data_IF_419523926174
#
_entry.id   IF_419523926174
#
_cell.length_a   1.000
_cell.length_b   1.000
_cell.length_c   1.000
_cell.angle_alpha   90.00
_cell.angle_beta   90.00
_cell.angle_gamma   90.00
#
_symmetry.space_group_name_H-M   'P 1'
#
loop_
_entity.id
_entity.type
_entity.pdbx_description
1 polymer ?
#
# COMPACT_ATOMS: atom_id res chain seq x y z
N UNK A 1 -26.96 -8.07 -27.53
CA UNK A 1 -27.06 -7.22 -26.45
C UNK A 1 -26.94 -6.96 -25.18
N UNK A 2 -25.36 -7.60 -24.94
CA UNK A 2 -24.92 -8.43 -23.65
C UNK A 2 -23.78 -8.21 -23.36
N UNK A 3 -22.84 -6.73 -23.39
CA UNK A 3 -22.01 -6.45 -23.35
C UNK A 3 -21.30 -6.07 -22.10
N UNK A 4 -22.60 -5.06 -21.66
CA UNK A 4 -22.77 -4.08 -20.24
C UNK A 4 -22.57 -4.66 -18.99
N UNK A 5 -23.55 -5.84 -18.88
CA UNK A 5 -23.77 -6.54 -17.42
C UNK A 5 -22.41 -7.35 -17.21
N UNK A 6 -21.69 -8.31 -18.20
CA UNK A 6 -20.48 -9.26 -17.83
C UNK A 6 -19.19 -8.21 -17.79
N UNK A 7 -19.16 -6.93 -18.49
CA UNK A 7 -18.23 -6.03 -17.60
C UNK A 7 -17.97 -5.26 -16.06
N UNK A 8 -19.32 -5.66 -16.49
CA UNK A 8 -19.52 -4.69 -14.64
C UNK A 8 -19.35 -5.67 -13.20
N UNK A 9 -19.46 -7.06 -13.61
CA UNK A 9 -19.45 -7.92 -12.95
C UNK A 9 -17.63 -8.57 -12.95
N UNK A 10 -17.30 -8.70 -14.08
CA UNK A 10 -15.82 -8.90 -14.20
C UNK A 10 -14.76 -8.09 -13.45
N UNK A 11 -15.36 -6.47 -13.67
CA UNK A 11 -14.95 -5.35 -12.82
C UNK A 11 -14.71 -5.20 -11.19
N UNK A 12 -15.95 -5.61 -10.91
CA UNK A 12 -16.50 -5.90 -9.16
C UNK A 12 -15.50 -7.10 -8.64
N UNK A 13 -15.68 -8.29 -9.50
CA UNK A 13 -14.39 -9.20 -9.69
C UNK A 13 -13.04 -8.87 -9.42
N UNK A 14 -12.17 -8.25 -9.87
CA UNK A 14 -10.76 -7.86 -10.18
C UNK A 14 -11.08 -6.85 -9.08
N UNK A 15 -11.48 -6.02 -9.00
CA UNK A 15 -11.41 -4.97 -7.43
C UNK A 15 -11.27 -6.13 -6.38
N UNK A 16 -12.46 -6.59 -5.81
CA UNK A 16 -12.16 -7.76 -4.54
C UNK A 16 -10.71 -8.61 -4.57
N UNK A 17 -10.45 -9.23 -5.67
CA UNK A 17 -9.06 -9.63 -6.29
C UNK A 17 -7.96 -8.66 -5.22
N UNK A 18 -8.03 -7.63 -5.96
CA UNK A 18 -7.48 -6.39 -5.73
C UNK A 18 -7.29 -5.94 -3.85
N UNK A 19 -8.37 -5.89 -3.43
CA UNK A 19 -8.21 -6.08 -1.94
C UNK A 19 -8.39 -6.96 -0.84
N UNK A 20 -8.32 -8.42 -1.49
CA UNK A 20 -7.31 -10.04 -0.83
C UNK A 20 -6.05 -9.02 -1.21
N UNK A 21 -5.59 -8.88 -1.79
CA UNK A 21 -3.87 -8.71 -1.93
C UNK A 21 -3.40 -7.81 -1.36
N UNK A 22 -4.66 -6.33 -1.22
CA UNK A 22 -3.69 -5.66 -0.56
C UNK A 22 -4.05 -5.18 1.30
N UNK A 23 -5.26 -6.93 1.61
CA UNK A 23 -5.04 -7.22 3.01
C UNK A 23 -4.14 -8.20 3.29
N UNK A 24 -3.73 -8.70 2.28
CA UNK A 24 -2.62 -10.21 2.75
C UNK A 24 -1.12 -9.23 3.03
N UNK A 25 -0.99 -8.33 2.11
CA UNK A 25 -0.06 -7.09 2.28
C UNK A 25 0.88 -6.29 3.56
N UNK A 26 -0.60 -6.28 4.37
CA UNK A 26 -0.97 -5.57 5.72
C UNK A 26 0.16 -6.66 6.83
N UNK A 27 -0.36 -7.62 6.87
CA UNK A 27 0.63 -8.80 7.75
C UNK A 27 2.13 -8.58 7.16
N UNK A 28 2.33 -9.27 6.33
CA UNK A 28 3.36 -9.84 5.44
C UNK A 28 4.50 -8.78 5.30
N UNK A 29 4.11 -7.09 5.28
CA UNK A 29 5.16 -6.23 5.46
C UNK A 29 5.27 -5.76 6.10
N UNK A 30 4.56 -5.65 7.32
CA UNK A 30 4.88 -5.48 8.84
C UNK A 30 5.99 -6.00 8.96
N UNK A 31 6.11 -7.58 9.13
CA UNK A 31 7.10 -8.43 9.01
C UNK A 31 8.33 -8.10 8.33
N UNK A 32 8.44 -8.26 7.31
CA UNK A 32 9.06 -8.02 6.35
C UNK A 32 9.73 -6.57 6.23
N UNK A 33 9.18 -5.61 6.99
CA UNK A 33 10.13 -4.29 7.14
C UNK A 33 10.48 -4.47 8.53
N UNK A 34 9.88 -5.12 9.70
CA UNK A 34 10.49 -4.99 11.07
C UNK A 34 12.07 -5.68 11.07
N UNK A 35 11.61 -7.02 10.30
CA UNK A 35 12.77 -8.02 9.94
C UNK A 35 14.17 -7.39 9.45
N UNK A 36 14.07 -6.42 8.11
CA UNK A 36 15.22 -5.45 7.29
C UNK A 36 15.56 -4.55 7.82
N UNK A 37 14.74 -3.42 8.44
CA UNK A 37 14.74 -1.82 8.39
C UNK A 37 14.44 -1.85 10.41
N UNK A 38 13.89 -2.69 10.99
CA UNK A 38 13.90 -2.34 12.94
C UNK A 38 15.61 -1.21 13.12
N UNK A 39 14.60 -0.06 13.57
CA UNK A 39 15.63 0.72 14.08
C UNK A 39 16.41 1.69 13.33
N UNK A 40 15.59 1.90 11.52
CA UNK A 40 16.27 2.86 10.67
C UNK A 40 15.34 4.22 11.66
N UNK A 41 16.13 5.53 11.12
CA UNK A 41 15.50 7.01 11.09
C UNK A 41 14.15 6.63 10.81
N UNK A 42 13.17 7.79 11.65
CA UNK A 42 11.70 7.53 10.83
C UNK A 42 11.74 8.25 9.13
N UNK A 43 12.67 9.40 8.63
CA UNK A 43 12.54 10.06 7.56
C UNK A 43 12.89 9.13 6.55
N UNK A 44 13.43 7.82 6.76
CA UNK A 44 13.93 6.83 5.83
C UNK A 44 12.50 5.78 5.25
N UNK A 45 11.58 6.01 6.50
CA UNK A 45 10.60 4.98 6.40
C UNK A 45 9.66 5.04 5.67
N UNK A 46 9.33 6.22 4.91
CA UNK A 46 8.16 6.33 3.73
C UNK A 46 8.68 5.53 2.58
N UNK A 47 9.81 5.73 1.87
CA UNK A 47 9.84 5.66 0.53
C UNK A 47 10.46 4.14 0.64
N UNK A 48 11.09 3.24 1.55
CA UNK A 48 11.12 1.86 2.02
C UNK A 48 9.87 1.33 2.05
N UNK A 49 8.40 2.16 2.56
CA UNK A 49 7.17 1.31 2.26
C UNK A 49 6.76 1.51 1.20
N UNK A 50 7.02 2.56 0.32
CA UNK A 50 6.32 2.78 -1.10
C UNK A 50 7.08 1.60 -1.89
N UNK A 51 8.69 1.24 -1.55
CA UNK A 51 9.36 0.42 -2.58
C UNK A 51 8.44 -0.85 -2.39
N UNK A 52 8.45 -1.56 -0.85
CA UNK A 52 7.83 -2.46 -0.27
C UNK A 52 6.54 -2.79 -0.72
N UNK A 53 5.40 -1.69 -1.20
CA UNK A 53 4.48 -1.94 -1.44
C UNK A 53 4.22 -2.04 -3.08
N UNK A 54 4.92 -1.20 -3.51
CA UNK A 54 5.26 -1.63 -5.35
C UNK A 54 5.53 -2.99 -5.75
N UNK A 55 6.86 -3.86 -4.73
CA UNK A 55 7.21 -4.89 -4.62
C UNK A 55 6.26 -5.91 -4.36
N UNK A 56 5.61 -5.42 -3.68
CA UNK A 56 4.13 -6.75 -3.06
C UNK A 56 3.43 -7.05 -4.40
N UNK A 57 2.69 -5.87 -4.59
CA UNK A 57 1.99 -6.10 -5.58
C UNK A 57 2.42 -6.41 -7.17
N UNK A 58 3.84 -5.86 -7.81
CA UNK A 58 4.09 -6.55 -8.83
C UNK A 58 4.55 -8.42 -8.23
N UNK A 59 5.03 -8.37 -7.85
CA UNK A 59 5.39 -9.47 -7.43
C UNK A 59 4.53 -10.95 -7.23
N UNK A 60 3.00 -9.80 -6.80
CA UNK A 60 1.91 -10.77 -6.59
C UNK A 60 0.60 -11.20 -7.59
N UNK A 61 0.88 -9.94 -9.08
CA UNK A 61 0.52 -10.08 -10.01
C UNK A 61 1.00 -9.32 -10.85
N UNK A 62 1.73 -9.90 -12.04
CA UNK A 62 2.64 -9.17 -12.91
C UNK A 62 1.42 -8.40 -13.97
N UNK A 63 0.16 -8.75 -13.86
CA UNK A 63 -0.69 -7.83 -14.56
C UNK A 63 -1.33 -6.42 -13.22
N UNK A 64 -0.78 -6.95 -12.15
CA UNK A 64 -1.20 -6.01 -11.50
C UNK A 64 0.03 -4.72 -10.64
N UNK A 65 -0.47 -3.49 -11.58
CA UNK A 65 0.66 -2.56 -11.59
C UNK A 65 0.00 -1.53 -10.47
N UNK A 66 1.11 -0.79 -9.44
CA UNK A 66 0.46 0.51 -8.56
C UNK A 66 1.87 1.46 -8.90
N UNK A 67 1.72 2.66 -8.62
CA UNK A 67 2.49 3.32 -9.16
C UNK A 67 2.10 4.60 -7.49
N UNK A 68 3.18 5.11 -7.36
CA UNK A 68 3.31 6.17 -6.06
C UNK A 68 2.98 7.08 -6.72
N UNK A 69 1.39 8.23 -6.04
CA UNK A 69 1.01 9.53 -6.26
C UNK A 69 1.56 10.23 -5.30
N UNK A 70 1.35 9.75 -4.10
CA UNK A 70 1.90 10.69 -2.95
C UNK A 70 2.47 9.70 -1.26
N UNK A 71 3.61 10.48 -0.74
CA UNK A 71 3.97 9.74 0.18
C UNK A 71 4.52 10.49 1.43
N UNK A 72 3.62 10.47 2.28
CA UNK A 72 3.58 12.10 3.09
C UNK A 72 3.67 11.63 4.29
N UNK A 73 4.36 12.19 5.39
CA UNK A 73 4.61 12.01 6.51
C UNK A 73 3.23 13.10 7.13
N UNK A 74 1.76 12.45 7.65
CA UNK A 74 0.37 13.48 8.11
C UNK A 74 1.27 14.03 9.32
N UNK A 75 2.25 13.18 10.67
CA UNK A 75 2.40 13.80 11.64
C UNK A 75 3.80 12.78 11.68
N UNK A 76 5.18 13.10 12.89
CA UNK A 76 5.60 12.19 13.45
C UNK A 76 5.35 10.72 13.62
N UNK A 77 5.77 10.06 13.16
CA UNK A 77 5.27 8.78 13.86
C UNK A 77 4.06 8.14 12.60
N UNK A 78 4.27 8.80 11.15
CA UNK A 78 2.53 8.48 10.72
C UNK A 78 2.97 8.43 9.41
N UNK A 79 2.87 8.05 8.20
CA UNK A 79 2.99 7.99 6.94
C UNK A 79 1.47 7.69 6.11
N UNK A 80 1.21 8.23 5.14
CA UNK A 80 0.28 8.14 4.17
C UNK A 80 0.70 8.17 2.91
N UNK A 81 0.72 6.94 1.89
CA UNK A 81 1.12 6.76 0.87
C UNK A 81 -0.25 6.34 0.12
N UNK A 82 -0.32 6.95 -0.93
CA UNK A 82 -1.46 7.03 -2.13
C UNK A 82 -0.86 6.29 -3.30
N UNK A 83 -1.57 5.64 -4.01
CA UNK A 83 -0.99 4.93 -5.21
C UNK A 83 -2.05 4.78 -6.13
N UNK A 84 -2.17 4.86 -7.84
CA UNK A 84 -2.81 4.55 -8.29
C UNK A 84 -2.36 3.44 -9.13
N UNK A 85 -3.77 2.69 -9.36
CA UNK A 85 -3.30 1.00 -9.35
C UNK A 85 -4.16 0.97 -10.72
N UNK A 86 -3.54 -0.14 -11.56
CA UNK A 86 -4.25 -0.46 -13.03
C UNK A 86 -4.25 -1.75 -12.58
N UNK A 87 -4.71 -2.81 -12.96
CA UNK A 87 -5.33 -4.13 -13.54
C UNK A 87 -5.63 -4.52 -14.59
N UNK A 88 -5.51 -4.82 -15.67
CA UNK A 88 -6.02 -5.07 -17.16
C UNK A 88 -7.11 -3.93 -17.32
N UNK A 89 -8.23 -3.83 -16.96
CA UNK A 89 -8.77 -2.72 -17.66
C UNK A 89 -9.94 -1.96 -16.47
N UNK A 90 -9.20 -1.98 -15.11
CA UNK A 90 -9.66 -1.56 -13.81
C UNK A 90 -8.40 -0.59 -13.36
N UNK A 91 -9.45 0.80 -13.29
CA UNK A 91 -8.13 1.19 -12.42
C UNK A 91 -8.66 1.59 -11.02
N UNK A 92 -7.61 1.95 -10.50
CA UNK A 92 -8.17 1.75 -8.56
C UNK A 92 -7.18 2.77 -7.76
N UNK A 93 -7.44 3.07 -6.24
CA UNK A 93 -6.81 3.61 -6.15
C UNK A 93 -6.19 2.81 -4.73
N UNK A 94 -4.88 2.59 -4.24
CA UNK A 94 -4.63 2.18 -3.14
C UNK A 94 -4.20 3.19 -2.37
N UNK A 95 -4.62 3.29 -0.81
CA UNK A 95 -4.00 4.13 0.23
C UNK A 95 -3.47 2.85 1.45
N UNK A 96 -2.30 2.84 1.98
CA UNK A 96 -1.69 2.71 3.05
C UNK A 96 -0.89 3.87 3.56
N UNK A 97 -1.75 3.67 5.20
CA UNK A 97 -1.68 4.29 6.20
C UNK A 97 -0.85 3.23 7.34
N UNK A 98 0.62 4.20 7.61
CA UNK A 98 1.44 3.48 8.82
C UNK A 98 1.65 4.20 9.58
N UNK A 99 1.55 3.28 11.18
CA UNK A 99 2.11 3.73 12.25
C UNK A 99 3.38 3.21 12.59
N UNK A 100 3.95 4.05 13.12
CA UNK A 100 5.57 3.63 14.00
C UNK A 100 5.25 4.36 14.82
N UNK A 101 6.32 3.09 15.54
CA UNK A 101 7.01 3.91 17.21
C UNK A 101 8.19 3.99 17.33
N UNK A 102 8.52 5.28 17.49
CA UNK A 102 10.06 6.09 18.03
C UNK A 102 10.40 5.81 19.40
N UNK A 103 11.79 5.80 18.93
CA UNK A 103 12.52 5.94 20.44
C UNK A 103 13.11 6.87 20.81
N UNK A 104 12.42 8.13 20.39
CA UNK A 104 12.51 9.19 20.71
C UNK A 104 11.57 11.00 19.84
N UNK A 105 11.62 11.74 19.96
CA UNK A 105 11.30 12.77 19.70
C UNK A 105 11.21 13.33 18.47
N UNK A 106 11.88 12.70 17.43
CA UNK A 106 12.62 13.43 16.04
C UNK A 106 12.43 12.86 15.27
N UNK A 107 12.46 13.00 13.50
CA UNK A 107 12.27 12.32 12.49
C UNK A 107 13.96 11.41 12.16
N UNK A 108 14.67 11.65 12.87
CA UNK A 108 16.24 10.93 12.92
C UNK A 108 16.18 9.63 14.33
N UNK A 109 14.91 9.51 14.74
CA UNK A 109 14.73 8.58 16.02
C UNK A 109 14.74 7.34 15.55
N UNK A 110 15.49 6.13 15.96
CA UNK A 110 15.16 4.90 15.42
C UNK A 110 13.45 4.68 15.56
N UNK A 111 13.21 3.73 14.62
CA UNK A 111 11.38 3.11 14.70
C UNK A 111 11.23 1.68 14.11
N UNK A 112 10.05 1.44 13.95
CA UNK A 112 9.63 -0.02 13.96
C UNK A 112 8.36 0.14 13.41
N UNK A 113 7.88 -0.04 12.58
CA UNK A 113 6.13 -0.12 11.93
C UNK A 113 5.81 -1.07 12.94
N UNK A 114 5.07 -0.11 13.49
CA UNK A 114 3.37 -0.76 14.51
C UNK A 114 2.44 -1.62 13.66
N UNK A 115 2.15 -0.52 12.63
CA UNK A 115 0.79 -1.16 12.04
C UNK A 115 0.73 -0.54 10.69
N UNK A 116 0.28 -1.03 9.67
CA UNK A 116 0.02 -1.15 8.26
C UNK A 116 -1.53 -1.10 8.20
N UNK A 117 -1.70 -0.20 7.59
CA UNK A 117 -3.67 -0.85 6.83
C UNK A 117 -2.95 -0.62 5.38
N UNK A 118 -3.78 -1.25 4.83
CA UNK A 118 -4.28 -0.39 3.33
C UNK A 118 -5.38 -1.63 2.55
N UNK A 119 -5.82 -0.27 2.01
CA UNK A 119 -6.97 -0.37 1.68
C UNK A 119 -7.23 0.19 0.01
N UNK A 120 -8.44 -0.39 -0.65
CA UNK A 120 -8.25 0.08 -1.98
C UNK A 120 -9.70 0.99 -2.19
N UNK A 121 -9.43 2.13 -3.04
CA UNK A 121 -10.59 2.74 -3.44
C UNK A 121 -11.03 2.54 -4.58
N UNK A 122 -12.50 1.96 -4.31
CA UNK A 122 -13.33 1.71 -5.10
C UNK A 122 -13.98 2.61 -6.37
N UNK A 123 -14.17 3.58 -5.96
CA UNK A 123 -14.67 4.59 -6.72
C UNK A 123 -13.64 5.78 -7.13
N UNK A 124 -13.60 5.24 -8.11
CA UNK A 124 -12.13 6.68 -9.34
C UNK A 124 -14.03 6.87 -10.11
N UNK A 125 -14.15 8.03 -9.24
CA UNK A 125 -15.32 8.63 -10.90
C UNK A 125 -14.42 9.14 -11.58
#
# INVERSE_FOLDING_TARGET
>A
MTDKLAGKDDSQRLLGYVESVAKESRKALTLEFNEKHKGIPFNKTGHILRDSLIAWFGRRDKNLKIIAESVNSAKLGEIRAVFGGETKNVRFKVRADAVFSLAGGSAESPCYLKELNVSIDRHTS
#
